data_IF_962375536499
#
_entry.id   IF_962375536499
#
_cell.length_a   1.000
_cell.length_b   1.000
_cell.length_c   1.000
_cell.angle_alpha   90.00
_cell.angle_beta   90.00
_cell.angle_gamma   90.00
#
_symmetry.space_group_name_H-M   'P 1'
#
loop_
_entity.id
_entity.type
_entity.pdbx_description
1 polymer ?
#
# COMPACT_ATOMS: atom_id res chain seq x y z
N UNK A 1 24.02 -81.12 -51.95
CA UNK A 1 22.50 -81.15 -50.98
C UNK A 1 22.81 -79.79 -50.22
N UNK A 2 22.13 -78.90 -49.99
CA UNK A 2 22.11 -77.76 -49.79
C UNK A 2 22.18 -77.39 -48.31
N UNK A 3 22.71 -75.89 -47.77
CA UNK A 3 22.95 -75.85 -46.81
C UNK A 3 21.57 -75.05 -46.01
N UNK A 4 21.32 -75.39 -44.49
CA UNK A 4 20.45 -73.70 -43.89
C UNK A 4 20.86 -73.89 -42.89
N UNK A 5 21.41 -72.60 -42.39
CA UNK A 5 21.45 -71.46 -41.98
C UNK A 5 20.18 -70.98 -41.10
N UNK A 6 20.48 -71.07 -39.41
CA UNK A 6 19.41 -70.05 -38.51
C UNK A 6 19.62 -70.23 -37.54
N UNK A 7 20.54 -69.11 -37.24
CA UNK A 7 19.75 -67.63 -36.67
C UNK A 7 19.42 -67.50 -35.05
N UNK A 8 20.59 -67.18 -34.72
CA UNK A 8 20.35 -67.08 -33.18
C UNK A 8 19.18 -65.40 -32.71
N UNK A 9 17.71 -65.74 -32.03
CA UNK A 9 17.20 -64.21 -31.78
C UNK A 9 17.48 -64.18 -30.64
N UNK A 10 18.36 -62.79 -30.33
CA UNK A 10 18.56 -62.45 -28.98
C UNK A 10 17.01 -60.98 -28.60
N UNK A 11 16.27 -61.52 -28.25
CA UNK A 11 14.91 -60.98 -27.77
C UNK A 11 15.71 -59.63 -26.61
N UNK A 12 15.55 -58.47 -27.05
CA UNK A 12 15.79 -57.24 -26.16
C UNK A 12 14.33 -56.98 -26.46
N UNK A 13 14.28 -57.32 -24.70
CA UNK A 13 12.67 -57.15 -24.35
C UNK A 13 13.06 -55.40 -23.65
N UNK A 14 12.41 -54.93 -24.88
CA UNK A 14 12.29 -52.73 -24.26
C UNK A 14 11.37 -52.92 -23.66
N UNK A 15 11.92 -53.09 -22.02
CA UNK A 15 10.72 -52.39 -21.14
C UNK A 15 10.47 -50.51 -21.89
N UNK A 16 9.57 -50.27 -21.99
CA UNK A 16 8.99 -49.80 -22.49
C UNK A 16 8.32 -49.16 -20.80
N UNK A 17 8.41 -47.79 -20.64
CA UNK A 17 7.98 -47.11 -19.47
C UNK A 17 9.33 -46.05 -18.73
N UNK A 18 9.96 -45.45 -18.92
CA UNK A 18 10.47 -44.65 -18.02
C UNK A 18 9.21 -43.49 -18.02
N UNK A 19 8.71 -43.33 -16.80
CA UNK A 19 8.05 -42.39 -16.31
C UNK A 19 9.10 -41.35 -16.49
N UNK A 20 9.33 -39.79 -17.04
CA UNK A 20 9.80 -38.97 -16.15
C UNK A 20 9.79 -38.81 -14.76
N UNK A 21 10.78 -38.64 -13.83
CA UNK A 21 10.41 -38.55 -12.41
C UNK A 21 10.42 -36.75 -12.63
N UNK A 22 9.05 -36.90 -11.84
CA UNK A 22 8.61 -35.13 -11.84
C UNK A 22 10.39 -34.36 -11.28
N UNK A 23 10.35 -33.41 -11.87
CA UNK A 23 11.52 -32.81 -11.72
C UNK A 23 11.13 -32.30 -9.74
N UNK A 24 12.20 -32.27 -9.31
CA UNK A 24 11.95 -31.90 -7.50
C UNK A 24 11.95 -30.36 -7.31
N UNK A 25 12.37 -29.63 -8.21
CA UNK A 25 12.68 -28.42 -8.29
C UNK A 25 11.10 -27.55 -8.29
N UNK A 26 10.31 -28.38 -9.21
CA UNK A 26 9.06 -27.57 -9.75
C UNK A 26 7.73 -28.58 -8.70
N UNK A 27 7.40 -28.93 -7.23
CA UNK A 27 6.83 -29.58 -6.72
C UNK A 27 5.44 -28.93 -7.12
N UNK A 28 5.03 -27.58 -6.98
CA UNK A 28 3.40 -27.36 -7.12
C UNK A 28 3.04 -26.51 -8.52
N UNK A 29 4.56 -25.29 -9.60
CA UNK A 29 4.41 -25.60 -10.98
C UNK A 29 4.64 -25.41 -11.94
N UNK A 30 4.23 -25.99 -12.64
CA UNK A 30 5.15 -26.28 -14.27
C UNK A 30 4.48 -25.77 -15.23
N UNK A 31 5.52 -25.71 -16.70
CA UNK A 31 4.09 -25.30 -18.14
C UNK A 31 2.91 -25.50 -18.27
N UNK A 32 2.99 -27.06 -18.19
CA UNK A 32 1.60 -27.29 -18.19
C UNK A 32 0.34 -26.81 -17.59
N UNK A 33 0.53 -26.29 -16.58
CA UNK A 33 -0.35 -25.39 -15.83
C UNK A 33 -0.85 -24.11 -16.34
N UNK A 34 -0.17 -23.71 -17.48
CA UNK A 34 -0.25 -22.62 -18.76
C UNK A 34 -0.39 -22.62 -19.59
N UNK A 35 -1.56 -23.76 -20.23
CA UNK A 35 -1.40 -24.02 -21.70
C UNK A 35 -1.68 -23.20 -22.09
N UNK A 36 -1.99 -22.25 -21.78
CA UNK A 36 -2.86 -21.17 -22.95
C UNK A 36 -1.63 -19.76 -23.15
N UNK A 37 -0.42 -19.71 -22.54
CA UNK A 37 0.33 -19.04 -22.65
C UNK A 37 1.25 -19.54 -23.96
N UNK A 38 1.49 -18.24 -24.67
CA UNK A 38 2.68 -18.62 -25.90
C UNK A 38 4.12 -19.22 -25.54
N UNK A 39 4.47 -18.77 -24.44
CA UNK A 39 5.83 -19.33 -23.94
C UNK A 39 5.95 -19.97 -22.62
N UNK A 40 6.70 -20.45 -21.83
CA UNK A 40 7.06 -21.40 -20.89
C UNK A 40 8.08 -21.31 -20.26
N UNK A 41 8.91 -20.68 -19.62
CA UNK A 41 10.43 -21.11 -19.61
C UNK A 41 10.63 -21.31 -17.59
N UNK A 42 11.09 -22.71 -17.56
CA UNK A 42 11.98 -23.06 -16.35
C UNK A 42 13.12 -22.84 -15.64
N UNK A 43 13.10 -22.40 -14.90
CA UNK A 43 14.55 -21.80 -14.02
C UNK A 43 15.03 -22.70 -12.96
N UNK A 44 16.14 -23.51 -13.11
CA UNK A 44 16.30 -24.25 -12.52
C UNK A 44 16.43 -23.87 -10.77
N UNK A 45 16.28 -24.87 -9.35
CA UNK A 45 16.58 -24.20 -8.26
C UNK A 45 17.85 -23.38 -8.15
N UNK A 46 17.75 -22.41 -7.71
CA UNK A 46 18.80 -21.39 -7.43
C UNK A 46 19.63 -21.06 -8.58
N UNK A 47 19.39 -21.57 -9.92
CA UNK A 47 20.11 -20.56 -11.03
C UNK A 47 20.00 -18.98 -11.35
N UNK A 48 20.49 -18.80 -10.31
CA UNK A 48 20.52 -16.89 -10.65
C UNK A 48 20.51 -16.47 -12.05
N UNK A 49 21.38 -16.59 -12.86
CA UNK A 49 22.24 -16.73 -14.15
C UNK A 49 21.17 -16.97 -15.07
N UNK A 50 20.27 -18.27 -14.76
CA UNK A 50 19.16 -18.89 -15.32
C UNK A 50 18.52 -17.50 -15.67
N UNK A 51 17.65 -17.35 -14.39
CA UNK A 51 16.66 -16.13 -13.99
C UNK A 51 17.06 -15.15 -14.98
N UNK A 52 18.56 -14.61 -14.78
CA UNK A 52 18.61 -13.42 -15.38
C UNK A 52 18.36 -13.35 -16.89
N UNK A 53 19.00 -14.76 -17.46
CA UNK A 53 19.07 -14.96 -19.16
C UNK A 53 17.31 -15.27 -19.70
N UNK A 54 16.87 -15.92 -18.86
CA UNK A 54 15.68 -15.51 -19.13
C UNK A 54 14.84 -14.48 -19.32
N UNK A 55 14.77 -13.49 -18.58
CA UNK A 55 14.28 -12.50 -18.30
C UNK A 55 14.93 -11.39 -19.02
N UNK A 56 16.19 -11.56 -19.47
CA UNK A 56 16.47 -11.00 -20.61
C UNK A 56 16.58 -10.96 -22.17
N UNK A 57 15.76 -12.34 -22.35
CA UNK A 57 15.26 -12.67 -23.59
C UNK A 57 14.26 -12.76 -24.02
N UNK A 58 13.08 -12.18 -22.43
CA UNK A 58 11.77 -12.47 -22.92
C UNK A 58 10.85 -11.87 -23.99
N UNK A 59 10.41 -12.51 -24.67
CA UNK A 59 8.99 -12.44 -25.35
C UNK A 59 7.64 -12.30 -24.64
N UNK A 60 6.75 -11.14 -25.15
CA UNK A 60 5.60 -10.98 -24.97
C UNK A 60 4.68 -12.46 -24.62
N UNK A 61 3.98 -12.35 -23.41
CA UNK A 61 2.97 -13.41 -23.34
C UNK A 61 3.35 -14.67 -22.92
N UNK A 62 4.79 -14.65 -22.55
CA UNK A 62 5.55 -16.11 -21.57
C UNK A 62 5.37 -15.55 -19.75
N UNK A 63 5.26 -17.11 -19.64
CA UNK A 63 5.57 -17.58 -18.13
C UNK A 63 7.19 -18.21 -17.63
N UNK A 64 7.57 -17.20 -16.73
CA UNK A 64 9.01 -18.03 -16.01
C UNK A 64 8.38 -18.31 -14.88
N UNK A 65 8.51 -19.88 -14.85
CA UNK A 65 8.42 -20.73 -13.30
C UNK A 65 10.02 -20.25 -13.12
N UNK A 66 10.00 -20.34 -11.73
CA UNK A 66 11.21 -20.85 -10.44
C UNK A 66 10.95 -21.86 -10.00
N UNK A 67 11.78 -22.21 -9.60
CA UNK A 67 11.99 -23.87 -8.69
C UNK A 67 12.22 -23.18 -7.94
N UNK A 68 11.99 -23.97 -6.52
CA UNK A 68 12.38 -23.69 -5.52
C UNK A 68 13.92 -23.80 -5.07
N UNK A 69 13.86 -23.00 -3.98
CA UNK A 69 15.54 -22.54 -3.21
C UNK A 69 15.75 -20.87 -3.38
N UNK A 70 17.03 -21.00 -3.28
CA UNK A 70 17.47 -19.68 -2.81
C UNK A 70 18.22 -18.76 -4.26
N UNK A 71 18.01 -17.75 -4.84
CA UNK A 71 18.48 -17.24 -5.67
C UNK A 71 19.42 -16.01 -5.62
N UNK A 72 20.56 -16.62 -5.13
CA UNK A 72 21.83 -15.35 -4.73
C UNK A 72 21.67 -13.99 -6.06
N UNK A 73 21.32 -12.74 -6.06
CA UNK A 73 21.44 -12.04 -7.00
C UNK A 73 21.82 -10.73 -6.94
N UNK A 74 22.97 -10.40 -7.77
CA UNK A 74 23.80 -8.99 -7.32
C UNK A 74 23.18 -8.18 -8.47
N UNK A 75 22.11 -8.34 -8.96
CA UNK A 75 21.69 -7.21 -10.47
C UNK A 75 19.80 -7.51 -10.20
N UNK A 76 19.52 -6.83 -10.68
CA UNK A 76 17.68 -6.69 -10.82
C UNK A 76 17.40 -7.48 -11.79
N UNK A 77 16.20 -8.23 -11.54
CA UNK A 77 15.39 -8.99 -12.23
C UNK A 77 14.44 -7.91 -13.23
N UNK A 78 14.77 -7.87 -14.49
CA UNK A 78 14.40 -6.39 -15.24
C UNK A 78 13.24 -7.20 -16.44
N UNK A 79 11.85 -6.35 -16.72
CA UNK A 79 10.76 -6.88 -17.21
C UNK A 79 10.54 -5.78 -18.16
N UNK A 80 10.38 -6.26 -19.54
CA UNK A 80 9.66 -4.96 -20.36
C UNK A 80 9.16 -5.56 -21.41
N UNK A 81 8.69 -6.85 -21.74
CA UNK A 81 8.01 -7.31 -22.20
C UNK A 81 6.51 -7.36 -21.69
N UNK A 82 5.25 -7.32 -22.86
CA UNK A 82 3.89 -7.39 -21.96
C UNK A 82 3.28 -9.09 -22.15
N UNK A 83 2.41 -8.76 -21.05
CA UNK A 83 1.94 -10.22 -20.36
C UNK A 83 2.67 -10.98 -19.78
N UNK A 84 3.46 -10.69 -18.74
CA UNK A 84 4.64 -12.00 -18.36
C UNK A 84 4.05 -12.45 -17.24
N UNK A 85 4.38 -13.29 -16.68
CA UNK A 85 4.15 -13.62 -15.45
C UNK A 85 5.66 -14.36 -14.61
N UNK A 86 5.77 -13.80 -13.61
CA UNK A 86 6.83 -14.54 -12.81
C UNK A 86 6.60 -15.52 -11.98
N UNK A 87 6.13 -16.82 -11.38
CA UNK A 87 5.73 -17.60 -10.65
C UNK A 87 7.08 -18.25 -10.16
N UNK A 88 6.91 -18.06 -8.71
CA UNK A 88 8.32 -19.17 -7.90
C UNK A 88 6.94 -20.22 -7.59
N UNK A 89 7.52 -21.41 -6.24
CA UNK A 89 6.89 -22.80 -6.18
C UNK A 89 6.50 -22.35 -4.79
N UNK A 90 6.24 -20.84 -4.26
CA UNK A 90 5.53 -20.55 -3.25
C UNK A 90 6.26 -19.56 -1.84
N UNK A 91 5.93 -18.57 -1.41
CA UNK A 91 6.37 -17.57 -0.64
C UNK A 91 7.87 -17.56 0.10
N UNK A 92 7.59 -19.38 0.94
CA UNK A 92 8.91 -19.76 1.93
C UNK A 92 9.15 -20.96 0.88
N UNK A 93 9.56 -21.46 -0.09
CA UNK A 93 9.95 -22.43 -0.95
C UNK A 93 10.93 -21.27 -2.39
N UNK A 94 10.58 -20.44 -3.13
CA UNK A 94 11.37 -19.71 -4.03
C UNK A 94 11.70 -18.35 -3.18
N UNK A 95 13.09 -17.96 -3.35
CA UNK A 95 13.45 -16.74 -2.79
C UNK A 95 14.98 -16.07 -3.88
N UNK A 96 14.07 -15.18 -4.04
CA UNK A 96 15.17 -14.19 -4.93
C UNK A 96 15.70 -13.25 -3.41
N UNK A 97 17.01 -13.83 -3.39
CA UNK A 97 18.27 -13.30 -2.17
C UNK A 97 18.85 -12.19 -2.76
N UNK A 98 18.63 -10.73 -2.78
CA UNK A 98 19.37 -9.96 -3.20
C UNK A 98 20.87 -9.39 -1.91
N UNK A 99 20.93 -10.46 -0.90
CA UNK A 99 21.94 -9.53 0.41
C UNK A 99 23.46 -9.69 -0.73
N UNK A 100 23.49 -9.83 -1.71
CA UNK A 100 24.72 -9.92 -2.35
C UNK A 100 24.99 -8.59 -2.86
N UNK A 101 24.18 -8.20 -3.34
CA UNK A 101 23.70 -6.74 -4.22
C UNK A 101 24.58 -5.47 -3.39
N UNK A 102 25.26 -4.63 -4.08
CA UNK A 102 25.93 -3.91 -3.51
C UNK A 102 25.55 -2.15 -3.81
N UNK A 103 25.01 -1.99 -5.55
CA UNK A 103 24.27 -1.33 -6.46
C UNK A 103 22.73 -0.85 -5.40
N UNK A 104 22.11 0.16 -5.82
CA UNK A 104 21.25 0.63 -5.70
C UNK A 104 19.68 0.28 -6.34
N UNK A 105 20.08 -1.22 -6.42
CA UNK A 105 18.77 -2.11 -7.56
C UNK A 105 17.55 -2.29 -6.30
N UNK A 106 16.79 -2.37 -7.35
CA UNK A 106 15.37 -3.11 -7.13
C UNK A 106 15.13 -4.28 -7.41
N UNK A 107 14.49 -5.11 -6.11
CA UNK A 107 14.69 -6.68 -6.79
C UNK A 107 13.82 -7.40 -7.94
N UNK A 108 12.72 -6.60 -8.59
CA UNK A 108 12.14 -7.09 -9.47
C UNK A 108 11.51 -5.60 -10.18
N UNK A 109 11.95 -5.15 -11.31
CA UNK A 109 11.58 -4.03 -11.98
C UNK A 109 11.00 -4.37 -13.28
N UNK A 110 9.90 -3.73 -13.29
CA UNK A 110 8.79 -4.05 -14.16
C UNK A 110 8.01 -2.82 -14.99
N UNK A 111 7.83 -3.06 -16.57
CA UNK A 111 7.27 -1.89 -17.08
C UNK A 111 6.28 -2.74 -18.20
N UNK A 112 5.28 -3.44 -18.20
CA UNK A 112 4.73 -4.57 -18.11
C UNK A 112 3.40 -4.33 -18.07
N UNK A 113 2.63 -4.40 -19.35
CA UNK A 113 0.56 -4.08 -19.16
C UNK A 113 0.75 -6.11 -18.98
N UNK A 114 -0.29 -6.23 -18.37
CA UNK A 114 -0.23 -7.50 -18.32
C UNK A 114 0.42 -8.39 -17.37
N UNK A 115 1.15 -7.79 -15.93
CA UNK A 115 2.52 -8.43 -15.53
C UNK A 115 1.44 -9.12 -14.47
N UNK A 116 2.45 -10.21 -14.04
CA UNK A 116 1.82 -11.04 -12.82
C UNK A 116 3.02 -11.78 -12.31
N UNK A 117 3.33 -11.08 -10.98
CA UNK A 117 4.36 -11.80 -10.07
C UNK A 117 3.57 -12.84 -8.66
N UNK A 118 3.84 -13.89 -8.67
CA UNK A 118 3.14 -14.77 -7.31
C UNK A 118 4.26 -15.73 -7.24
N UNK A 119 3.45 -16.44 -5.69
CA UNK A 119 4.53 -17.02 -5.28
C UNK A 119 5.87 -17.53 -5.37
N UNK A 120 6.45 -16.13 -4.19
CA UNK A 120 7.60 -16.30 -4.43
C UNK A 120 8.36 -15.32 -3.14
N UNK A 121 9.46 -14.77 -2.81
CA UNK A 121 9.92 -13.91 -1.93
C UNK A 121 10.79 -13.13 -2.46
N UNK A 122 10.79 -11.94 -2.48
CA UNK A 122 12.03 -11.18 -2.40
C UNK A 122 12.35 -10.69 -1.51
N UNK A 123 14.01 -10.48 -1.14
CA UNK A 123 14.60 -10.65 0.15
C UNK A 123 15.79 -9.71 -0.05
N UNK A 124 15.82 -8.86 0.96
CA UNK A 124 16.85 -7.72 0.57
C UNK A 124 17.35 -7.40 -0.29
N UNK A 125 16.53 -6.51 -1.16
CA UNK A 125 16.89 -5.91 -2.31
C UNK A 125 17.06 -4.40 -1.85
N UNK A 126 18.54 -3.97 -2.22
CA UNK A 126 18.81 -2.44 -1.74
C UNK A 126 18.45 -1.30 -1.70
N UNK A 127 16.97 -1.14 -2.49
CA UNK A 127 16.08 -0.02 -2.61
C UNK A 127 14.96 -0.57 -3.17
N UNK A 128 14.01 -0.86 -3.94
CA UNK A 128 12.40 -1.09 -4.30
C UNK A 128 12.17 -2.89 -4.15
N UNK A 129 11.39 -3.71 -3.48
CA UNK A 129 11.27 -5.25 -3.04
C UNK A 129 11.22 -5.53 -4.75
N UNK A 130 9.49 -4.80 -5.19
CA UNK A 130 9.01 -5.43 -6.44
C UNK A 130 8.32 -3.96 -6.70
N UNK A 131 8.95 -3.71 -7.84
CA UNK A 131 8.50 -2.46 -8.59
C UNK A 131 7.50 -2.67 -10.14
N UNK A 132 6.61 -2.55 -9.73
CA UNK A 132 5.80 -2.11 -11.53
C UNK A 132 5.16 -0.62 -11.84
N UNK A 133 5.98 -0.48 -12.69
CA UNK A 133 6.03 1.58 -12.96
C UNK A 133 5.02 1.35 -14.61
N UNK A 134 4.46 2.23 -14.61
CA UNK A 134 3.54 2.84 -15.85
C UNK A 134 3.10 1.38 -16.74
N UNK A 135 1.99 0.68 -15.97
CA UNK A 135 1.42 -0.51 -16.02
C UNK A 135 -0.13 -0.60 -16.36
N UNK A 136 -0.64 -1.52 -17.24
CA UNK A 136 -2.06 -1.64 -17.18
C UNK A 136 -2.37 -3.62 -16.96
N UNK A 137 -3.22 -3.55 -15.67
CA UNK A 137 -3.46 -4.58 -15.55
C UNK A 137 -2.25 -5.70 -14.96
N UNK A 138 -1.68 -5.42 -13.57
CA UNK A 138 -0.97 -5.74 -12.66
C UNK A 138 -1.13 -6.07 -11.57
N UNK A 139 -0.53 -7.56 -11.25
CA UNK A 139 -1.29 -8.28 -10.00
C UNK A 139 -0.03 -8.58 -9.43
N UNK A 140 -0.25 -8.82 -7.85
CA UNK A 140 0.65 -9.15 -7.21
C UNK A 140 -0.19 -10.35 -6.20
N UNK A 141 0.24 -11.36 -5.88
CA UNK A 141 -0.01 -12.80 -5.08
C UNK A 141 0.35 -13.49 -4.79
N UNK A 142 0.06 -13.39 -3.39
CA UNK A 142 1.39 -14.61 -2.59
C UNK A 142 2.65 -14.47 -2.53
N UNK A 143 2.83 -13.13 -2.74
CA UNK A 143 4.24 -12.68 -2.46
C UNK A 143 4.84 -12.45 -1.52
N UNK A 144 6.23 -12.22 -0.89
CA UNK A 144 6.50 -12.00 0.11
C UNK A 144 7.51 -10.64 -0.34
N UNK A 145 7.82 -9.69 0.30
CA UNK A 145 9.14 -8.40 0.19
C UNK A 145 9.35 -8.23 1.69
N UNK A 146 10.51 -8.22 1.88
CA UNK A 146 11.42 -8.25 3.46
C UNK A 146 12.70 -7.92 3.15
N UNK A 147 13.30 -7.84 4.26
CA UNK A 147 14.48 -7.26 4.65
C UNK A 147 14.69 -7.82 5.84
N UNK A 148 16.09 -8.05 6.09
CA UNK A 148 17.11 -9.53 7.03
C UNK A 148 16.33 -8.21 8.03
N UNK A 149 17.35 -6.89 8.27
CA UNK A 149 17.02 -6.26 9.30
C UNK A 149 15.92 -5.69 9.83
N UNK A 150 15.50 -5.48 11.11
CA UNK A 150 14.18 -5.02 11.60
C UNK A 150 14.97 -3.43 11.59
N UNK A 151 13.59 -2.42 11.30
CA UNK A 151 14.25 -1.31 12.00
C UNK A 151 14.93 -0.42 11.35
N UNK A 152 15.50 -0.82 10.05
CA UNK A 152 16.68 -0.07 10.20
C UNK A 152 16.82 0.99 8.60
N UNK A 153 16.79 1.93 8.36
CA UNK A 153 16.83 3.07 7.65
C UNK A 153 17.20 2.97 6.29
N UNK A 154 18.48 2.09 6.19
CA UNK A 154 18.87 1.91 5.01
C UNK A 154 17.90 0.60 4.30
N UNK A 155 17.17 -0.31 4.61
CA UNK A 155 16.32 -0.71 4.65
C UNK A 155 15.71 -0.72 2.98
N UNK A 156 15.35 -1.07 1.72
CA UNK A 156 14.61 -0.91 0.68
C UNK A 156 13.43 0.00 1.49
N UNK A 157 13.33 1.48 0.43
CA UNK A 157 12.12 1.99 0.98
C UNK A 157 10.72 1.30 0.67
N UNK A 158 10.25 0.84 -0.17
CA UNK A 158 9.22 0.42 -1.24
C UNK A 158 9.29 -1.29 -0.74
N UNK A 159 8.45 -2.46 -0.25
CA UNK A 159 8.21 -3.51 -0.52
C UNK A 159 7.85 -3.31 -1.84
N UNK A 160 6.17 -4.03 -1.51
CA UNK A 160 5.29 -4.20 -2.59
C UNK A 160 4.48 -2.95 -3.93
N UNK A 161 5.70 -2.12 -5.10
CA UNK A 161 5.44 -0.90 -5.40
C UNK A 161 4.92 -0.81 -6.74
N UNK A 162 2.96 -0.73 -6.62
CA UNK A 162 2.77 -0.30 -7.93
C UNK A 162 2.56 1.03 -7.84
N UNK A 163 3.48 1.73 -8.92
CA UNK A 163 3.48 3.27 -9.53
C UNK A 163 2.90 3.32 -11.11
N UNK A 164 2.12 4.64 -10.59
CA UNK A 164 1.58 4.88 -12.36
C UNK A 164 1.27 3.77 -12.54
N UNK A 165 0.12 2.98 -12.95
CA UNK A 165 -0.48 2.08 -13.04
C UNK A 165 -2.04 2.00 -12.63
N UNK A 166 -2.53 1.16 -13.88
CA UNK A 166 -4.06 1.05 -13.55
C UNK A 166 -4.66 -0.49 -13.72
N UNK A 167 -5.52 -0.45 -12.96
CA UNK A 167 -5.79 -2.09 -12.75
C UNK A 167 -5.09 -3.10 -12.25
N UNK A 168 -5.06 -2.56 -10.89
CA UNK A 168 -3.90 -3.25 -9.54
C UNK A 168 -4.68 -4.13 -9.28
N UNK A 169 -3.79 -5.31 -8.77
CA UNK A 169 -4.32 -6.56 -7.59
C UNK A 169 -3.46 -6.55 -6.81
N UNK A 170 -3.55 -6.26 -5.83
CA UNK A 170 -2.78 -6.85 -4.26
C UNK A 170 -3.27 -7.70 -3.20
N UNK A 171 -3.29 -8.77 -3.46
CA UNK A 171 -3.63 -10.01 -2.84
C UNK A 171 -2.89 -11.07 -2.23
N UNK A 172 -3.30 -11.54 -1.06
CA UNK A 172 -2.63 -12.66 -0.47
C UNK A 172 -1.35 -12.46 0.17
N UNK A 173 -0.68 -11.28 -0.34
CA UNK A 173 0.80 -10.92 0.13
C UNK A 173 1.72 -10.54 1.03
N UNK A 174 2.50 -10.68 1.95
CA UNK A 174 3.66 -10.08 3.00
C UNK A 174 4.31 -9.09 2.53
N UNK A 175 4.61 -7.78 3.38
CA UNK A 175 5.46 -6.56 3.25
C UNK A 175 5.78 -6.34 4.64
N UNK A 176 7.39 -6.06 4.64
CA UNK A 176 8.08 -6.64 5.98
C UNK A 176 8.86 -5.66 5.73
N UNK A 177 9.80 -4.75 7.37
CA UNK A 177 10.51 -4.02 7.31
C UNK A 177 11.30 -3.15 6.33
N UNK A 178 10.15 -2.43 5.51
CA UNK A 178 10.62 -1.43 4.50
C UNK A 178 10.78 -0.25 5.54
N UNK A 179 11.76 0.33 4.78
CA UNK A 179 12.07 2.14 5.53
C UNK A 179 10.98 2.95 5.16
N UNK A 180 10.36 3.08 4.40
CA UNK A 180 9.31 3.76 4.23
C UNK A 180 7.92 2.96 4.05
N UNK A 181 7.51 2.68 2.71
CA UNK A 181 6.11 1.90 3.10
C UNK A 181 6.22 0.10 2.74
N UNK A 182 5.48 -0.66 3.56
CA UNK A 182 5.51 -2.26 3.03
C UNK A 182 4.59 -2.58 2.05
N UNK A 183 3.64 -2.20 1.79
CA UNK A 183 3.10 -2.05 0.97
C UNK A 183 2.40 -0.54 0.21
N UNK A 184 3.24 0.14 -1.44
CA UNK A 184 2.89 1.24 -1.28
C UNK A 184 2.32 1.21 -2.86
N UNK A 185 1.08 1.81 -2.82
CA UNK A 185 0.19 1.75 -4.22
C UNK A 185 0.17 3.44 -4.40
N UNK A 186 0.88 4.00 -5.64
CA UNK A 186 1.10 5.19 -5.84
C UNK A 186 0.54 5.69 -7.09
N UNK A 187 -0.06 6.76 -7.27
CA UNK A 187 0.31 7.06 -8.76
C UNK A 187 -0.94 6.62 -9.81
N UNK A 188 -1.76 5.49 -8.76
CA UNK A 188 -2.51 4.13 -9.76
C UNK A 188 -4.00 4.40 -10.04
N UNK A 189 -4.87 3.99 -10.33
CA UNK A 189 -6.09 4.08 -11.47
C UNK A 189 -6.98 2.67 -10.94
N UNK A 190 -7.67 2.59 -10.43
CA UNK A 190 -8.74 0.84 -10.26
C UNK A 190 -8.02 0.27 -9.73
N UNK A 191 -7.64 0.39 -8.23
CA UNK A 191 -7.26 -1.01 -7.30
C UNK A 191 -7.81 -1.63 -6.66
N UNK A 192 -7.06 -2.81 -6.43
CA UNK A 192 -8.15 -3.68 -5.35
C UNK A 192 -6.47 -4.09 -4.65
N UNK A 193 -6.32 -3.64 -2.72
CA UNK A 193 -5.66 -4.36 -2.36
C UNK A 193 -6.48 -5.16 -0.98
N UNK A 194 -5.95 -6.41 -1.16
CA UNK A 194 -7.14 -7.68 0.03
C UNK A 194 -5.85 -8.61 0.45
N UNK A 195 -6.15 -8.89 1.63
CA UNK A 195 -6.15 -10.02 2.22
C UNK A 195 -4.46 -10.36 2.46
N UNK A 196 -3.80 -8.93 2.69
CA UNK A 196 -2.39 -8.87 2.99
C UNK A 196 -2.34 -8.93 4.53
N UNK A 197 -0.52 -8.56 4.60
CA UNK A 197 0.04 -8.70 5.80
C UNK A 197 1.15 -7.58 5.55
N UNK A 198 0.80 -6.53 6.59
CA UNK A 198 1.69 -5.63 6.51
C UNK A 198 2.71 -5.20 8.16
N UNK A 199 3.60 -5.47 8.12
CA UNK A 199 4.14 -5.85 9.55
C UNK A 199 5.65 -5.03 9.72
N UNK A 200 5.98 -3.95 11.03
CA UNK A 200 7.37 -3.31 10.86
C UNK A 200 8.34 -2.56 10.13
N UNK A 201 7.32 -1.59 9.25
CA UNK A 201 7.40 -0.74 8.14
C UNK A 201 7.15 0.43 9.32
N UNK A 202 7.67 1.31 8.59
CA UNK A 202 7.35 3.10 8.86
C UNK A 202 5.62 2.97 8.63
N UNK A 203 5.43 3.46 6.72
CA UNK A 203 4.08 2.75 6.71
C UNK A 203 3.93 1.40 6.32
N UNK A 204 2.94 0.66 7.34
CA UNK A 204 2.15 -0.72 6.69
C UNK A 204 1.76 -0.35 5.36
N UNK A 205 1.03 -0.09 4.80
CA UNK A 205 0.25 0.66 3.81
C UNK A 205 -0.35 1.35 3.18
N UNK A 206 0.39 2.17 2.12
CA UNK A 206 0.21 3.19 1.43
C UNK A 206 -0.81 3.82 0.34
N UNK A 207 -1.31 4.31 0.27
CA UNK A 207 -2.49 4.72 -0.93
C UNK A 207 -2.17 6.20 -1.25
N UNK A 208 -0.93 6.23 -2.23
CA UNK A 208 -0.61 7.75 -2.53
C UNK A 208 -1.06 8.15 -4.00
N UNK A 209 -1.76 9.59 -3.76
CA UNK A 209 -2.23 10.35 -5.34
C UNK A 209 -2.85 9.65 -6.05
N UNK A 210 -3.50 8.12 -5.42
CA UNK A 210 -4.72 7.12 -6.23
C UNK A 210 -6.32 7.10 -6.42
N UNK A 211 -6.46 7.19 -7.59
CA UNK A 211 -8.02 7.11 -7.51
C UNK A 211 -8.52 6.12 -8.08
N UNK A 212 -9.55 5.77 -7.05
CA UNK A 212 -10.51 4.27 -6.77
C UNK A 212 -9.71 3.14 -6.81
N UNK A 213 -9.77 3.34 -5.25
CA UNK A 213 -9.29 2.31 -4.44
C UNK A 213 -9.95 1.60 -3.77
N UNK A 214 -9.68 -0.10 -3.47
CA UNK A 214 -10.40 -0.41 -2.36
C UNK A 214 -9.65 -1.78 -1.55
N UNK A 215 -9.47 -1.36 -0.22
CA UNK A 215 -8.80 -1.25 0.39
C UNK A 215 -9.19 -2.28 1.86
N UNK A 216 -9.30 -3.61 1.58
CA UNK A 216 -10.24 -4.57 2.41
C UNK A 216 -9.41 -5.82 3.36
N UNK A 217 -9.53 -6.03 4.08
CA UNK A 217 -9.46 -7.44 5.25
C UNK A 217 -7.34 -7.51 4.99
N UNK A 218 -7.01 -6.44 5.07
CA UNK A 218 -5.94 -6.41 5.53
C UNK A 218 -5.27 -6.42 7.01
N UNK A 219 -4.24 -6.75 7.13
CA UNK A 219 -3.62 -6.90 8.73
C UNK A 219 -3.11 -5.77 9.02
N UNK A 220 -2.62 -4.94 9.17
CA UNK A 220 -1.53 -3.58 9.84
C UNK A 220 -0.99 -3.72 10.74
N UNK A 221 -0.02 -4.48 10.97
CA UNK A 221 0.57 -4.80 12.59
C UNK A 221 1.81 -4.09 13.10
N UNK A 222 2.31 -3.82 14.00
CA UNK A 222 3.67 -2.93 14.62
C UNK A 222 4.20 -2.47 13.42
N UNK A 223 4.02 -1.54 12.76
CA UNK A 223 4.35 -0.79 12.04
C UNK A 223 4.60 1.08 12.69
N UNK A 224 4.96 1.68 12.28
CA UNK A 224 5.21 3.18 12.86
C UNK A 224 3.42 3.49 12.19
N UNK A 225 3.04 4.04 11.54
CA UNK A 225 1.81 3.78 10.89
C UNK A 225 1.33 2.48 10.33
N UNK A 226 -0.15 2.48 10.38
CA UNK A 226 -0.77 1.17 10.02
C UNK A 226 -1.14 1.40 8.51
N UNK A 227 -2.33 2.11 8.00
CA UNK A 227 -2.87 2.25 7.23
C UNK A 227 -2.96 3.73 6.73
N UNK A 228 -2.24 4.35 5.91
CA UNK A 228 -2.45 5.67 5.59
C UNK A 228 -2.81 5.64 3.68
N UNK A 229 -4.20 7.01 3.39
CA UNK A 229 -4.61 7.41 2.36
C UNK A 229 -3.95 8.98 2.26
N UNK A 230 -3.33 9.12 1.27
CA UNK A 230 -2.97 10.41 1.02
C UNK A 230 -2.57 10.90 -0.71
N UNK A 231 -2.48 12.19 -0.34
CA UNK A 231 -1.89 13.00 -1.66
C UNK A 231 -0.54 13.59 -1.33
N UNK A 232 0.31 13.70 -1.86
CA UNK A 232 1.76 14.55 -1.66
C UNK A 232 1.49 15.47 -2.67
N UNK A 233 2.52 16.64 -2.82
CA UNK A 233 2.55 17.71 -3.44
C UNK A 233 3.56 17.17 -5.04
N UNK A 234 3.56 18.16 -6.01
CA UNK A 234 4.31 17.51 -6.99
C UNK A 234 3.81 16.31 -7.42
N UNK A 235 2.66 16.08 -7.64
CA UNK A 235 1.93 14.42 -8.46
C UNK A 235 0.95 14.72 -9.36
N UNK A 236 0.55 14.82 -10.20
CA UNK A 236 -0.67 15.18 -10.56
C UNK A 236 -1.89 14.19 -11.12
N UNK A 237 -1.84 13.36 -9.81
CA UNK A 237 -2.80 12.50 -10.01
C UNK A 237 -3.53 13.21 -8.42
N UNK A 238 -4.66 13.82 -8.40
CA UNK A 238 -5.58 14.03 -7.16
C UNK A 238 -5.99 12.81 -6.95
N UNK A 239 -6.13 12.28 -5.43
CA UNK A 239 -6.43 11.22 -4.86
C UNK A 239 -8.08 11.35 -5.15
N UNK A 240 -8.79 10.20 -4.96
CA UNK A 240 -10.32 10.50 -4.83
C UNK A 240 -11.15 9.10 -4.43
N UNK A 241 -11.99 8.76 -3.79
CA UNK A 241 -12.85 7.59 -4.18
C UNK A 241 -11.96 6.24 -3.17
N UNK A 242 -11.85 6.09 -2.53
CA UNK A 242 -10.94 5.22 -1.99
C UNK A 242 -12.10 4.71 -0.56
N UNK A 243 -11.99 3.56 -0.99
CA UNK A 243 -12.57 2.40 0.71
C UNK A 243 -11.89 1.90 1.11
N UNK A 244 -11.33 2.09 2.47
CA UNK A 244 -10.95 1.44 3.77
C UNK A 244 -11.84 0.78 4.42
N UNK A 245 -11.53 -0.49 4.21
CA UNK A 245 -12.81 -1.51 5.14
C UNK A 245 -12.58 -2.84 5.31
N UNK A 246 -13.06 -2.54 6.46
CA UNK A 246 -12.65 -4.54 7.67
C UNK A 246 -11.19 -4.78 7.36
N UNK A 247 -10.56 -3.91 7.74
CA UNK A 247 -9.18 -4.13 8.04
C UNK A 247 -8.70 -4.11 9.29
N UNK A 248 -7.79 -5.01 10.10
CA UNK A 248 -7.02 -5.01 11.20
C UNK A 248 -5.72 -4.32 11.44
N UNK A 249 -6.18 -3.04 12.13
CA UNK A 249 -4.72 -2.06 12.20
C UNK A 249 -4.58 -2.05 13.40
N UNK A 250 -3.33 -2.48 14.17
CA UNK A 250 -3.68 -3.29 15.99
C UNK A 250 -2.10 -3.41 16.06
N UNK A 251 -1.36 -3.07 17.13
CA UNK A 251 -0.42 -2.24 17.87
C UNK A 251 0.54 -1.57 16.88
N UNK A 252 0.39 -0.55 16.02
CA UNK A 252 1.29 -0.24 15.22
C UNK A 252 1.97 1.02 15.42
N UNK A 253 2.73 0.66 16.92
CA UNK A 253 3.70 1.48 17.52
C UNK A 253 5.39 1.55 17.34
N UNK A 254 5.47 0.77 16.35
CA UNK A 254 7.28 0.59 15.98
C UNK A 254 7.75 1.73 15.38
N UNK A 255 8.79 2.49 16.55
CA UNK A 255 9.83 3.52 16.39
C UNK A 255 9.74 3.95 15.00
N UNK A 256 9.62 4.95 14.66
CA UNK A 256 9.70 5.61 13.40
C UNK A 256 11.64 5.51 12.63
N UNK A 257 11.59 4.99 11.97
CA UNK A 257 13.01 4.61 11.19
C UNK A 257 12.94 5.20 9.55
N UNK A 258 12.37 5.90 8.74
CA UNK A 258 12.28 6.41 8.16
C UNK A 258 13.44 7.16 7.96
N UNK A 259 14.33 7.50 6.49
CA UNK A 259 15.75 8.34 6.35
C UNK A 259 14.94 9.57 5.84
N UNK A 260 13.77 9.94 5.92
CA UNK A 260 13.72 11.17 5.36
C UNK A 260 12.11 10.85 4.79
N UNK A 261 11.16 12.27 4.09
CA UNK A 261 10.23 12.53 3.55
C UNK A 261 9.44 12.79 4.54
N UNK A 262 7.79 12.74 3.99
CA UNK A 262 6.45 12.66 5.14
C UNK A 262 6.61 11.79 5.69
N UNK A 263 7.09 10.30 5.50
CA UNK A 263 6.90 9.94 6.46
C UNK A 263 7.93 9.73 7.93
N UNK A 264 8.55 10.37 7.66
CA UNK A 264 9.64 10.68 8.70
C UNK A 264 9.16 11.64 9.74
N UNK A 265 8.18 12.44 9.27
CA UNK A 265 7.34 13.37 10.53
C UNK A 265 5.79 12.52 10.93
N UNK A 266 5.67 11.14 10.44
CA UNK A 266 4.46 10.27 11.27
C UNK A 266 5.17 10.37 12.50
N UNK A 267 4.24 10.12 13.59
CA UNK A 267 4.40 9.84 14.76
C UNK A 267 4.26 8.44 15.41
N UNK A 268 5.25 7.69 16.09
CA UNK A 268 4.83 6.16 16.29
C UNK A 268 3.51 5.89 16.60
N UNK A 269 2.68 5.16 16.49
CA UNK A 269 1.42 4.93 17.32
C UNK A 269 0.15 5.36 16.49
N UNK A 270 -0.22 5.73 15.08
CA UNK A 270 -0.64 6.11 14.27
C UNK A 270 -1.44 5.27 13.30
N UNK A 271 -2.98 4.89 13.39
CA UNK A 271 -3.88 3.70 12.82
C UNK A 271 -3.60 4.22 11.60
N UNK A 272 -4.78 5.21 11.40
CA UNK A 272 -4.73 5.81 10.02
C UNK A 272 -5.03 7.21 9.86
N UNK A 273 -4.24 7.40 8.95
CA UNK A 273 -4.60 9.18 8.69
C UNK A 273 -4.88 9.26 6.87
N UNK A 274 -5.95 10.19 6.91
CA UNK A 274 -5.84 10.60 5.58
C UNK A 274 -5.81 11.94 5.34
N UNK A 275 -4.63 12.10 4.13
CA UNK A 275 -4.23 13.40 4.05
C UNK A 275 -4.26 13.95 2.52
N UNK A 276 -5.00 15.30 2.98
CA UNK A 276 -4.79 16.14 1.19
C UNK A 276 -6.20 15.44 0.11
N UNK A 277 -7.32 14.52 0.79
CA UNK A 277 -7.48 13.15 -0.01
C UNK A 277 -9.14 13.72 0.13
N UNK A 278 -9.98 13.39 -0.97
CA UNK A 278 -11.29 13.54 -1.37
C UNK A 278 -12.26 12.14 -1.30
N UNK A 279 -13.31 12.32 -0.97
CA UNK A 279 -14.21 10.90 -1.00
C UNK A 279 -13.46 9.54 -0.49
N UNK A 280 -13.40 9.51 0.71
CA UNK A 280 -12.37 8.68 1.50
C UNK A 280 -13.65 7.99 2.40
N UNK A 281 -13.72 6.48 2.00
CA UNK A 281 -14.71 5.69 3.31
C UNK A 281 -13.84 4.85 4.37
N UNK A 282 -13.86 5.17 5.78
CA UNK A 282 -13.15 4.37 6.44
C UNK A 282 -14.06 3.81 7.61
N UNK A 283 -14.34 2.19 7.22
CA UNK A 283 -15.69 1.69 7.51
C UNK A 283 -15.29 0.38 8.09
N UNK A 284 -15.60 -0.30 9.21
CA UNK A 284 -15.28 -1.55 9.44
C UNK A 284 -14.32 -1.67 10.05
N UNK A 285 -13.26 -0.89 9.82
CA UNK A 285 -12.34 -1.33 10.69
C UNK A 285 -12.20 -2.00 12.19
N UNK A 286 -11.04 -2.48 12.42
CA UNK A 286 -10.30 -3.14 13.47
C UNK A 286 -9.17 -1.97 13.73
N UNK A 287 -9.45 -1.31 15.07
CA UNK A 287 -8.51 -0.53 15.88
C UNK A 287 -8.05 -1.03 16.34
N UNK A 288 -6.91 -0.90 17.36
CA UNK A 288 -6.89 -1.59 18.97
C UNK A 288 -5.26 -1.34 18.81
N UNK A 289 -5.00 -0.48 20.69
CA UNK A 289 -3.38 -0.29 20.88
C UNK A 289 -2.54 0.87 20.13
N UNK A 290 -3.10 1.60 19.41
CA UNK A 290 -2.34 2.35 18.37
C UNK A 290 -1.95 3.62 19.37
N UNK A 291 -0.83 3.84 19.84
CA UNK A 291 -0.27 4.88 20.85
C UNK A 291 -0.91 6.04 20.79
N UNK A 292 -0.60 6.27 19.80
CA UNK A 292 -0.98 8.17 19.39
C UNK A 292 -2.65 8.57 19.09
N UNK A 293 -2.87 7.13 18.27
CA UNK A 293 -4.58 7.37 17.63
C UNK A 293 -4.81 6.54 16.34
N UNK A 294 -5.65 6.42 16.45
CA UNK A 294 -6.96 5.53 15.79
C UNK A 294 -6.44 5.68 14.14
N UNK A 295 -7.51 7.32 14.01
CA UNK A 295 -8.23 7.87 12.72
C UNK A 295 -7.84 9.58 12.90
N UNK A 296 -6.85 9.64 12.09
CA UNK A 296 -6.27 11.35 12.09
C UNK A 296 -6.54 11.89 10.28
N UNK A 297 -7.45 12.90 10.58
CA UNK A 297 -8.21 13.71 9.12
C UNK A 297 -7.49 14.99 8.81
N UNK A 298 -6.45 15.10 8.07
CA UNK A 298 -5.66 16.00 8.45
C UNK A 298 -5.94 17.03 6.81
N UNK A 299 -5.61 18.29 6.78
CA UNK A 299 -5.24 19.09 5.46
C UNK A 299 -3.73 18.57 5.24
N UNK A 300 -3.21 19.04 3.64
CA UNK A 300 -2.03 19.03 3.20
C UNK A 300 -1.07 20.08 4.00
N UNK A 301 -1.91 20.92 4.07
CA UNK A 301 -1.31 22.22 4.88
C UNK A 301 -0.31 21.87 6.30
N UNK A 302 -1.05 20.56 6.93
CA UNK A 302 -0.39 19.98 8.28
C UNK A 302 0.87 20.09 8.61
N UNK A 303 1.15 19.55 6.79
CA UNK A 303 2.28 18.77 6.57
C UNK A 303 3.46 19.93 5.50
N UNK A 304 2.57 20.43 4.80
CA UNK A 304 3.55 21.63 4.55
C UNK A 304 2.74 22.78 3.81
N UNK A 305 2.86 23.93 5.11
CA UNK A 305 2.30 25.11 4.94
C UNK A 305 2.34 26.68 4.28
N UNK A 306 3.12 25.72 2.79
CA UNK A 306 3.08 26.41 2.17
C UNK A 306 2.44 25.84 0.76
N UNK A 307 0.73 26.61 0.71
CA UNK A 307 -0.59 26.55 0.06
C UNK A 307 0.48 26.26 -2.30
N UNK A 308 1.81 26.83 -2.20
CA UNK A 308 2.02 27.04 -3.21
C UNK A 308 2.80 25.90 -3.86
N UNK A 309 3.15 24.60 -2.90
CA UNK A 309 3.63 23.26 -3.02
C UNK A 309 2.50 22.33 -3.46
N UNK A 310 1.53 22.79 -3.06
CA UNK A 310 0.09 21.92 -3.75
C UNK A 310 -0.30 22.23 -4.77
N UNK A 311 0.10 23.90 -5.61
CA UNK A 311 -0.14 24.04 -6.60
C UNK A 311 -0.20 23.03 -8.30
N UNK A 312 -1.35 22.51 -8.32
CA UNK A 312 -0.71 21.67 -9.64
C UNK A 312 -1.61 22.37 -11.05
N UNK A 313 -1.32 22.93 -12.26
CA UNK A 313 -1.22 22.89 -13.29
C UNK A 313 -2.54 21.92 -13.55
N UNK A 314 -3.88 22.46 -14.09
CA UNK A 314 -5.13 21.99 -14.22
C UNK A 314 -4.87 21.11 -15.33
N UNK A 315 -3.63 21.07 -16.80
CA UNK A 315 -3.48 20.66 -18.08
C UNK A 315 -2.78 19.50 -17.54
N UNK A 316 -2.03 19.39 -16.48
CA UNK A 316 -1.28 18.43 -16.09
C UNK A 316 -1.86 17.00 -14.82
N UNK A 317 -3.15 17.70 -14.53
CA UNK A 317 -3.70 16.74 -13.99
C UNK A 317 -4.50 15.19 -14.45
N UNK A 318 -4.26 14.48 -14.00
CA UNK A 318 -4.58 12.72 -14.28
C UNK A 318 -6.09 12.51 -14.05
N UNK A 319 -6.94 12.17 -14.56
CA UNK A 319 -8.11 11.78 -13.86
C UNK A 319 -9.33 13.26 -14.06
N UNK A 320 -10.57 12.64 -13.55
CA UNK A 320 -11.58 13.53 -13.56
C UNK A 320 -11.51 14.19 -11.81
N UNK A 321 -11.36 15.44 -12.19
CA UNK A 321 -11.26 15.92 -10.82
C UNK A 321 -12.98 17.29 -10.93
N UNK A 322 -13.85 17.14 -12.03
CA UNK A 322 -14.63 17.97 -12.22
C UNK A 322 -15.97 18.39 -10.80
N UNK A 323 -16.06 17.00 -10.52
CA UNK A 323 -17.31 17.49 -8.97
C UNK A 323 -15.84 17.27 -7.83
N UNK A 324 -14.85 17.35 -7.74
CA UNK A 324 -13.93 17.67 -6.17
C UNK A 324 -13.63 19.21 -5.66
N UNK A 325 -14.24 19.60 -5.94
CA UNK A 325 -14.12 21.17 -5.42
C UNK A 325 -13.26 21.89 -4.96
N UNK A 326 -12.16 21.30 -5.93
CA UNK A 326 -10.70 22.00 -5.57
C UNK A 326 -10.58 23.67 -5.39
N UNK A 327 -9.97 24.11 -4.46
CA UNK A 327 -9.72 25.56 -4.38
C UNK A 327 -9.10 25.55 -5.59
N UNK A 328 -8.93 26.61 -6.60
CA UNK A 328 -8.23 27.23 -7.58
C UNK A 328 -6.82 27.83 -6.87
N UNK A 329 -5.74 27.42 -7.57
CA UNK A 329 -4.47 28.03 -7.65
C UNK A 329 -4.11 29.57 -7.72
N UNK A 330 -2.79 30.05 -7.19
CA UNK A 330 -3.05 31.46 -7.46
C UNK A 330 -2.80 31.78 -8.67
N UNK A 331 -2.03 31.27 -9.68
CA UNK A 331 -1.53 31.06 -11.02
C UNK A 331 -3.04 30.23 -11.83
N UNK A 332 -2.95 31.61 -12.63
CA UNK A 332 -4.33 31.19 -13.46
C UNK A 332 -4.14 30.05 -14.14
N UNK A 333 -5.26 29.01 -14.06
CA UNK A 333 -5.03 27.49 -15.08
C UNK A 333 -4.85 26.66 -14.04
N UNK A 334 -4.65 26.78 -12.67
CA UNK A 334 -4.21 25.98 -12.11
C UNK A 334 -5.09 25.28 -10.58
N UNK A 335 -5.14 24.23 -9.96
CA UNK A 335 -5.70 24.33 -8.67
C UNK A 335 -4.70 23.60 -7.60
N UNK A 336 -5.33 23.98 -6.68
CA UNK A 336 -4.69 23.52 -4.80
C UNK A 336 -5.10 22.23 -4.64
N UNK A 337 -4.06 20.77 -4.50
CA UNK A 337 -4.65 20.00 -3.98
C UNK A 337 -3.76 19.69 -2.02
N UNK A 338 -4.29 20.30 -1.62
CA UNK A 338 -3.98 20.02 0.18
C UNK A 338 -5.23 19.57 0.77
N UNK A 339 -6.42 19.99 0.47
CA UNK A 339 -7.94 19.89 1.03
C UNK A 339 -8.27 18.40 1.25
N UNK A 340 -8.54 18.00 2.42
CA UNK A 340 -9.13 17.18 3.07
C UNK A 340 -10.46 17.44 3.28
N UNK A 341 -11.32 16.36 2.53
CA UNK A 341 -12.84 16.68 2.47
C UNK A 341 -13.74 15.14 1.87
N UNK A 342 -14.83 15.34 2.08
CA UNK A 342 -15.78 14.27 1.74
C UNK A 342 -15.21 13.53 2.45
N UNK A 343 -15.55 13.00 3.71
CA UNK A 343 -15.00 11.64 4.67
C UNK A 343 -16.16 11.04 5.17
N UNK A 344 -16.09 9.64 5.07
CA UNK A 344 -16.65 9.13 5.97
C UNK A 344 -16.43 8.39 6.91
N UNK A 345 -16.34 8.01 8.01
CA UNK A 345 -15.85 7.22 9.32
C UNK A 345 -17.20 6.99 9.94
N UNK A 346 -17.28 5.34 9.34
CA UNK A 346 -18.73 4.77 10.07
C UNK A 346 -18.12 3.09 10.59
N UNK A 347 -18.54 2.62 11.77
CA UNK A 347 -18.66 1.47 12.03
C UNK A 347 -17.28 0.64 12.59
N UNK A 348 -16.44 1.81 12.29
CA UNK A 348 -15.24 1.09 13.29
C UNK A 348 -15.30 0.52 14.33
N UNK A 349 -13.99 -0.31 15.05
CA UNK A 349 -13.99 -0.61 16.60
C UNK A 349 -12.97 -0.03 17.05
N UNK A 350 -12.54 0.35 17.79
CA UNK A 350 -11.67 0.97 18.79
C UNK A 350 -11.45 0.62 19.56
N UNK A 351 -10.13 0.32 20.63
CA UNK A 351 -9.91 -0.26 21.61
C UNK A 351 -8.56 -0.01 22.27
N UNK A 352 -8.20 0.50 23.80
CA UNK A 352 -6.37 0.92 24.11
C UNK A 352 -5.86 1.47 23.12
N UNK A 353 -6.25 2.49 22.30
CA UNK A 353 -5.28 3.53 21.44
C UNK A 353 -5.04 4.24 22.25
N UNK A 354 -4.51 5.49 21.79
CA UNK A 354 -4.57 6.89 22.43
C UNK A 354 -3.98 7.58 23.15
N UNK A 355 -3.37 6.36 23.79
CA UNK A 355 -3.30 6.14 25.73
C UNK A 355 -1.39 6.89 26.00
N UNK A 356 -0.61 6.77 24.76
CA UNK A 356 0.82 7.40 24.97
C UNK A 356 0.78 8.46 23.27
N UNK A 357 0.43 9.58 22.78
CA UNK A 357 1.55 9.94 21.74
C UNK A 357 2.55 10.25 21.79
N UNK A 358 3.49 9.87 20.59
CA UNK A 358 4.63 10.28 20.10
C UNK A 358 5.15 11.45 20.37
N UNK A 359 5.89 11.63 21.40
CA UNK A 359 6.39 13.37 21.79
C UNK A 359 7.39 13.73 21.09
N UNK A 360 8.13 13.09 20.21
CA UNK A 360 9.22 13.44 19.50
C UNK A 360 8.80 14.00 18.15
N UNK A 361 7.37 13.64 17.84
CA UNK A 361 6.64 14.14 16.94
C UNK A 361 5.73 15.94 17.40
N UNK A 362 5.87 16.76 16.36
CA UNK A 362 4.72 17.91 16.88
C UNK A 362 3.40 17.84 17.01
N UNK A 363 3.01 16.68 16.34
CA UNK A 363 1.48 16.15 16.27
C UNK A 363 1.39 15.30 17.69
N UNK A 364 2.40 14.58 18.05
CA UNK A 364 2.41 14.29 19.27
C UNK A 364 2.14 14.63 20.56
N UNK A 365 2.96 15.84 20.37
CA UNK A 365 3.48 16.93 21.31
C UNK A 365 1.74 17.92 21.30
N UNK A 366 0.92 18.28 19.98
CA UNK A 366 -0.23 18.58 20.53
C UNK A 366 -1.18 17.83 20.87
N UNK A 367 -1.07 16.52 20.88
CA UNK A 367 -2.03 15.63 21.61
C UNK A 367 -1.92 15.31 22.59
N UNK A 368 -0.62 15.15 23.25
CA UNK A 368 -0.13 14.97 24.29
C UNK A 368 -1.06 16.28 25.41
N UNK A 369 -0.78 17.68 24.61
CA UNK A 369 -0.59 18.67 25.38
C UNK A 369 -2.39 19.18 25.73
N UNK A 370 -3.30 18.53 24.43
CA UNK A 370 -4.77 18.88 24.02
C UNK A 370 -5.27 17.90 25.25
N UNK A 371 -4.81 16.52 25.19
CA UNK A 371 -5.80 15.61 25.83
C UNK A 371 -4.86 15.23 27.31
N UNK A 372 -3.98 16.05 27.64
CA UNK A 372 -3.38 16.44 29.15
C UNK A 372 -3.24 14.96 29.85
N UNK A 373 -2.66 13.72 29.48
CA UNK A 373 -2.27 12.60 29.57
C UNK A 373 -3.68 11.38 30.02
N UNK A 374 -5.02 11.90 29.37
CA UNK A 374 -5.99 11.07 29.35
C UNK A 374 -6.03 10.40 27.25
N UNK A 375 -6.06 9.49 26.85
CA UNK A 375 -6.42 9.07 25.92
C UNK A 375 -7.11 9.70 24.83
N UNK A 376 -6.37 10.18 23.65
CA UNK A 376 -6.67 11.07 22.42
C UNK A 376 -8.28 10.33 21.82
N UNK A 377 -9.07 11.02 21.50
CA UNK A 377 -9.97 10.77 20.71
C UNK A 377 -10.11 9.50 19.44
N UNK A 378 -10.65 8.85 19.24
CA UNK A 378 -10.40 7.68 18.38
C UNK A 378 -9.99 8.39 16.80
N UNK A 379 -11.63 9.55 16.40
CA UNK A 379 -11.19 10.36 15.26
C UNK A 379 -10.58 11.59 15.58
N UNK A 380 -9.39 12.00 14.89
CA UNK A 380 -9.12 13.36 15.30
C UNK A 380 -8.85 13.79 13.59
N UNK A 381 -9.70 15.27 13.77
CA UNK A 381 -9.84 16.18 12.88
C UNK A 381 -9.20 17.42 12.97
N UNK A 382 -8.76 17.32 12.14
CA UNK A 382 -7.55 18.65 12.08
C UNK A 382 -8.45 20.28 11.96
N UNK A 383 -9.74 20.18 11.50
CA UNK A 383 -10.66 21.41 11.06
C UNK A 383 -10.16 22.41 10.48
N UNK A 384 -8.89 22.09 9.51
CA UNK A 384 -8.26 23.13 8.54
C UNK A 384 -9.42 23.24 7.45
N UNK A 385 -9.68 24.79 7.10
CA UNK A 385 -10.55 25.28 6.15
C UNK A 385 -11.92 25.38 6.76
N UNK A 386 -12.09 25.26 7.60
CA UNK A 386 -13.60 25.21 8.36
C UNK A 386 -13.81 26.88 8.73
N UNK A 387 -15.38 27.21 8.28
CA UNK A 387 -15.31 28.99 8.49
C UNK A 387 -16.02 29.07 9.71
N UNK A 388 -16.29 28.13 10.23
CA UNK A 388 -16.74 28.55 12.32
C UNK A 388 -15.97 27.41 12.92
N UNK A 389 -15.60 28.01 14.50
CA UNK A 389 -14.99 27.11 14.64
C UNK A 389 -15.24 27.26 16.71
N UNK A 390 -16.05 26.69 17.62
CA UNK A 390 -16.30 27.01 18.99
C UNK A 390 -16.08 26.15 19.82
N UNK A 391 -14.74 25.86 20.62
CA UNK A 391 -14.40 24.74 21.47
C UNK A 391 -14.84 24.29 22.43
N UNK A 392 -16.32 24.95 22.49
CA UNK A 392 -17.43 24.36 23.60
C UNK A 392 -19.20 24.33 23.60
N UNK A 393 -19.25 25.00 22.39
CA UNK A 393 -20.33 24.30 21.42
C UNK A 393 -20.64 24.17 19.96
N UNK A 394 -20.83 22.58 19.90
CA UNK A 394 -20.69 22.23 18.50
C UNK A 394 -21.25 22.54 17.66
N UNK A 395 -22.73 23.66 17.81
CA UNK A 395 -23.41 23.80 17.03
C UNK A 395 -22.90 24.94 16.40
N UNK A 396 -22.65 25.66 17.15
CA UNK A 396 -21.30 26.73 16.44
C UNK A 396 -20.29 26.42 15.41
N UNK A 397 -20.37 25.29 15.21
CA UNK A 397 -18.88 25.00 14.06
C UNK A 397 -19.46 24.65 12.72
N UNK A 398 -18.64 24.80 11.72
CA UNK A 398 -19.26 24.36 10.37
C UNK A 398 -18.84 22.97 9.96
N UNK A 399 -19.35 22.52 8.59
CA UNK A 399 -19.09 21.37 8.38
C UNK A 399 -18.89 20.94 6.61
N UNK A 400 -17.68 22.61 6.38
CA UNK A 400 -17.51 22.76 4.71
C UNK A 400 -16.62 21.86 4.46
N UNK A 401 -15.91 20.69 4.90
CA UNK A 401 -15.29 20.28 4.48
C UNK A 401 -15.88 18.93 4.46
N UNK A 402 -17.32 18.54 5.23
CA UNK A 402 -18.33 17.21 4.93
C UNK A 402 -17.38 16.08 5.48
N UNK A 403 -17.26 16.27 6.61
CA UNK A 403 -16.87 14.97 7.67
C UNK A 403 -17.78 14.44 8.23
N UNK A 404 -18.03 13.40 8.28
CA UNK A 404 -19.20 11.92 8.45
C UNK A 404 -18.77 11.40 9.05
N UNK A 405 -19.05 11.63 10.22
CA UNK A 405 -18.66 10.03 11.58
C UNK A 405 -20.23 9.82 11.97
N UNK A 406 -21.37 10.07 11.53
CA UNK A 406 -22.78 9.67 12.28
C UNK A 406 -23.08 8.07 12.58
N UNK A 407 -21.79 7.52 11.49
CA UNK A 407 -22.55 5.74 11.77
C UNK A 407 -21.33 5.43 12.93
N UNK A 408 -20.78 5.67 13.53
CA UNK A 408 -19.95 5.37 14.41
C UNK A 408 -20.70 5.05 15.89
N UNK A 409 -20.11 3.88 16.95
CA UNK A 409 -21.14 3.76 17.80
C UNK A 409 -21.15 4.51 19.28
N UNK A 410 -21.96 4.32 20.22
CA UNK A 410 -21.53 5.04 21.56
C UNK A 410 -20.13 4.87 22.15
N UNK A 411 -19.34 5.32 22.33
CA UNK A 411 -18.27 5.45 23.05
C UNK A 411 -16.64 5.74 21.92
N UNK A 412 -17.02 5.64 20.70
CA UNK A 412 -16.38 6.38 20.18
C UNK A 412 -16.11 8.17 20.60
N UNK A 413 -14.39 8.33 20.44
CA UNK A 413 -14.28 9.77 20.69
C UNK A 413 -14.04 10.36 19.07
N UNK A 414 -14.90 11.63 19.09
CA UNK A 414 -14.07 12.46 17.79
C UNK A 414 -13.84 13.91 18.53
N UNK A 415 -12.19 14.29 17.77
CA UNK A 415 -12.02 16.03 18.49
C UNK A 415 -12.00 16.46 17.07
N UNK A 416 -11.86 17.74 16.97
CA UNK A 416 -12.06 18.70 16.52
C UNK A 416 -10.97 19.74 16.82
N UNK A 417 -9.75 19.30 16.58
CA UNK A 417 -8.62 19.92 16.74
C UNK A 417 -7.80 21.73 16.78
N UNK A 418 -8.62 22.77 15.67
CA UNK A 418 -8.17 23.92 15.16
C UNK A 418 -7.05 24.00 14.69
N UNK A 419 -6.60 23.17 14.24
CA UNK A 419 -5.01 22.98 14.23
C UNK A 419 -4.35 24.53 13.39
N UNK A 420 -5.01 25.28 12.57
CA UNK A 420 -4.42 26.79 12.57
C UNK A 420 -4.04 27.20 14.13
N UNK A 421 -4.97 27.21 14.92
CA UNK A 421 -4.61 27.72 16.08
C UNK A 421 -3.80 27.36 16.93
N UNK A 422 -3.39 26.06 16.63
CA UNK A 422 -2.53 25.17 17.53
C UNK A 422 -1.12 25.39 16.91
N UNK A 423 -1.03 25.50 15.83
CA UNK A 423 0.46 26.22 15.12
C UNK A 423 1.11 27.35 15.53
N UNK A 424 -0.41 28.51 16.32
CA UNK A 424 0.26 29.83 16.55
C UNK A 424 0.24 29.51 18.11
N UNK A 425 -0.69 29.08 18.78
CA UNK A 425 -0.17 28.62 20.13
C UNK A 425 -0.56 26.97 20.54
N UNK A 426 -0.03 25.95 20.57
CA UNK A 426 -0.21 24.77 21.23
C UNK A 426 -0.84 24.63 22.82
N UNK A 427 -1.72 24.04 22.38
CA UNK A 427 -3.39 23.79 23.54
C UNK A 427 -4.12 25.00 23.92
N UNK A 428 -4.00 25.33 22.11
CA UNK A 428 -5.22 26.14 22.19
C UNK A 428 -6.50 25.19 22.52
N UNK A 429 -7.78 25.60 22.75
CA UNK A 429 -8.95 25.19 22.60
C UNK A 429 -8.97 24.11 22.02
N UNK A 430 -9.75 22.81 21.97
CA UNK A 430 -10.27 22.33 20.95
C UNK A 430 -11.50 21.91 21.13
N UNK A 431 -12.15 21.11 20.24
CA UNK A 431 -13.61 20.84 20.34
C UNK A 431 -13.42 19.41 20.48
N UNK A 432 -13.95 18.78 21.95
CA UNK A 432 -14.28 16.83 21.59
C UNK A 432 -15.99 16.91 21.72
N UNK A 433 -16.39 16.18 20.68
CA UNK A 433 -17.71 15.55 20.68
C UNK A 433 -17.83 14.01 20.90
N UNK A 434 -18.95 13.59 21.35
CA UNK A 434 -19.78 12.25 21.79
C UNK A 434 -20.39 12.30 20.93
N UNK A 435 -21.24 11.03 20.51
CA UNK A 435 -22.31 10.77 19.64
C UNK A 435 -23.30 11.53 20.44
N UNK A 436 -24.32 12.04 19.56
CA UNK A 436 -24.47 12.79 18.44
C UNK A 436 -23.16 13.87 18.50
N UNK A 437 -22.33 13.48 17.49
CA UNK A 437 -21.19 14.30 17.27
C UNK A 437 -21.17 15.70 16.18
N UNK A 438 -22.25 16.40 16.60
CA UNK A 438 -22.98 17.62 15.64
C UNK A 438 -21.39 18.36 15.27
N UNK A 439 -21.33 18.93 14.55
CA UNK A 439 -22.20 18.90 13.01
C UNK A 439 -21.92 17.96 12.04
N UNK A 440 -20.55 17.17 12.70
CA UNK A 440 -20.24 16.23 11.83
C UNK A 440 -21.00 14.36 12.09
N UNK A 441 -22.36 14.71 12.20
CA UNK A 441 -23.49 13.17 12.20
C UNK A 441 -23.71 13.03 11.31
N UNK A 442 -23.45 13.15 9.86
CA UNK A 442 -24.00 12.95 8.63
C UNK A 442 -23.17 11.16 8.12
N UNK A 443 -24.12 10.59 7.96
CA UNK A 443 -23.95 9.29 7.31
C UNK A 443 -23.26 8.85 6.00
N UNK A 444 -23.51 10.08 5.11
CA UNK A 444 -23.03 9.74 3.42
C UNK A 444 -22.25 10.78 3.45
N UNK A 445 -21.20 10.58 2.05
CA UNK A 445 -20.78 11.45 0.97
C UNK A 445 -21.20 12.34 0.24
N UNK A 446 -20.97 13.74 -0.19
CA UNK A 446 -21.28 14.07 -1.25
C UNK A 446 -21.20 13.33 -2.54
N UNK A 447 -22.38 13.24 -3.45
CA UNK A 447 -22.12 12.62 -4.51
C UNK A 447 -22.73 11.59 -4.42
N UNK A 448 -22.58 10.89 -3.68
CA UNK A 448 -23.06 9.35 -3.44
C UNK A 448 -21.76 8.72 -2.91
N UNK A 449 -21.95 6.93 -2.19
CA UNK A 449 -21.50 6.12 -1.76
C UNK A 449 -20.00 6.16 -2.55
N UNK A 450 -18.77 5.93 -2.50
CA UNK A 450 -18.00 5.11 -3.40
C UNK A 450 -18.31 4.15 -3.96
N UNK A 451 -17.42 4.11 -5.60
CA UNK A 451 -18.03 2.81 -6.52
C UNK A 451 -17.17 1.94 -6.04
N UNK A 452 -17.68 0.45 -6.03
CA UNK A 452 -16.99 -0.67 -5.74
C UNK A 452 -16.06 -0.57 -6.76
N UNK A 453 -14.78 -1.39 -7.05
CA UNK A 453 -13.26 -1.13 -7.76
C UNK A 453 -14.14 -2.50 -8.87
N UNK A 454 -13.98 -3.19 -9.60
CA UNK A 454 -13.98 -3.73 -10.66
C UNK A 454 -12.78 -3.78 -11.71
N UNK A 455 -11.92 -4.87 -11.35
CA UNK A 455 -10.46 -4.93 -12.12
C UNK A 455 -11.61 -6.00 -13.99
N UNK A 456 -10.64 -5.50 -14.49
CA UNK A 456 -11.20 -6.04 -15.52
C UNK A 456 -10.99 -7.69 -16.17
#
# INVERSE_FOLDING_TARGET
MRKYTISLVLSVVALGGCGEEADPSFPNLQCDDFPERASCVLVSSGDAQGLLDAVNALDNDTVVILGTGSYMLDNQVTIRANQITITGQGMNDTVLDFGPATAQINGIDAISDGFVVQDLTVLDAPKDGIRVENSNGVTYRRIKATWTNEGDSTNGAYGIYPVRSQNVLVEESIAERSSDAGLYVGQCQHVIVRNNTVQGNVAGLEIENTQYADVYDNHAENNTAGIVVFDLPGNPVVGRDVRLRDNTIINNNHPNFAPGGTVAIIPAGTGTFALASRRVEITGNTYMNNQTGDIAILSGLVVDSDPGVWEIPMAEVIGDISDLGLPAGATAGTIMNFRTENIRIANNTHSGSGTAPDTTQQFGVLLAAAFGGEPSASILYDTFGESMFDATDPTMNSNDNHICAGGNPNGTGFASLHVEEQLVAIGSPILLVTAPFAPFDCDALNGGAVAEVVLP
#
